data_IF_176806717076
#
_entry.id   IF_176806717076
#
_cell.length_a   1.000
_cell.length_b   1.000
_cell.length_c   1.000
_cell.angle_alpha   90.00
_cell.angle_beta   90.00
_cell.angle_gamma   90.00
#
_symmetry.space_group_name_H-M   'P 1'
#
loop_
_entity.id
_entity.type
_entity.pdbx_description
1 polymer ?
#
# COMPACT_ATOMS: atom_id res chain seq x y z
N UNK A 1 -21.82 9.83 -7.98
CA UNK A 1 -21.11 10.02 -6.47
C UNK A 1 -20.09 8.82 -6.17
N UNK A 2 -20.33 7.31 -6.36
CA UNK A 2 -19.41 6.19 -6.22
C UNK A 2 -18.45 6.28 -7.21
N UNK A 3 -18.96 6.31 -8.52
CA UNK A 3 -18.35 6.37 -9.69
C UNK A 3 -17.17 7.41 -9.92
N UNK A 4 -17.88 8.55 -9.18
CA UNK A 4 -16.51 9.65 -8.75
C UNK A 4 -15.51 9.39 -8.20
N UNK A 5 -15.88 8.87 -6.64
CA UNK A 5 -14.60 8.48 -6.22
C UNK A 5 -14.11 7.18 -6.54
N UNK A 6 -14.40 6.61 -7.68
CA UNK A 6 -13.57 5.18 -8.10
C UNK A 6 -12.20 5.12 -9.09
N UNK A 7 -12.85 6.41 -10.12
CA UNK A 7 -12.36 6.61 -10.96
C UNK A 7 -10.54 6.86 -10.37
N UNK A 8 -10.26 8.05 -9.84
CA UNK A 8 -8.70 8.47 -9.10
C UNK A 8 -8.07 7.02 -8.28
N UNK A 9 -8.82 5.96 -7.72
CA UNK A 9 -8.17 4.61 -7.47
C UNK A 9 -7.28 4.03 -8.31
N UNK A 10 -8.57 3.50 -9.77
CA UNK A 10 -8.35 2.97 -10.89
C UNK A 10 -7.16 3.27 -11.32
N UNK A 11 -6.90 4.64 -11.62
CA UNK A 11 -5.28 4.86 -11.93
C UNK A 11 -4.39 4.78 -11.20
N UNK A 12 -4.37 4.96 -9.60
CA UNK A 12 -3.78 4.53 -8.52
C UNK A 12 -3.73 3.29 -8.38
N UNK A 13 -4.02 2.39 -8.05
CA UNK A 13 -4.20 1.46 -8.33
C UNK A 13 -3.06 0.22 -9.69
N UNK A 14 -3.41 0.87 -10.38
CA UNK A 14 -2.58 0.71 -11.68
C UNK A 14 -1.25 1.26 -11.43
N UNK A 15 -0.87 2.01 -11.26
CA UNK A 15 0.24 2.82 -10.81
C UNK A 15 1.12 2.02 -9.80
N UNK A 16 0.46 1.68 -8.59
CA UNK A 16 1.04 0.88 -7.69
C UNK A 16 1.32 -0.22 -8.10
N UNK A 17 0.57 -1.36 -9.06
CA UNK A 17 0.91 -2.37 -9.70
C UNK A 17 2.05 -2.28 -10.51
N UNK A 18 2.23 -1.00 -11.59
CA UNK A 18 3.50 -0.44 -12.13
C UNK A 18 4.63 -0.67 -11.46
N UNK A 19 4.75 -0.21 -10.32
CA UNK A 19 5.51 -0.42 -9.17
C UNK A 19 6.07 -1.82 -8.49
N UNK A 20 5.31 -2.68 -8.02
CA UNK A 20 5.33 -3.59 -7.71
C UNK A 20 5.79 -4.50 -8.79
N UNK A 21 5.47 -4.54 -9.94
CA UNK A 21 5.71 -5.55 -11.59
C UNK A 21 7.72 -5.10 -11.84
N UNK A 22 7.80 -3.58 -11.23
CA UNK A 22 9.48 -3.17 -11.44
C UNK A 22 10.24 -3.97 -10.60
N UNK A 23 9.86 -3.82 -9.42
CA UNK A 23 10.27 -4.33 -8.10
C UNK A 23 10.66 -5.42 -8.55
N UNK A 24 9.67 -6.85 -8.57
CA UNK A 24 9.88 -7.61 -8.87
C UNK A 24 10.66 -8.01 -10.23
N UNK A 25 10.60 -7.40 -11.16
CA UNK A 25 11.46 -7.67 -12.71
C UNK A 25 13.02 -7.24 -11.55
N UNK A 26 13.29 -6.16 -11.05
CA UNK A 26 14.88 -5.85 -10.78
C UNK A 26 15.11 -6.70 -9.51
N UNK A 27 14.40 -6.53 -8.70
CA UNK A 27 14.28 -7.76 -7.59
C UNK A 27 14.91 -9.49 -7.26
N UNK A 28 14.39 -10.18 -8.80
CA UNK A 28 14.59 -11.50 -9.20
C UNK A 28 14.92 -11.76 -10.68
N UNK A 29 14.79 -10.56 -11.33
CA UNK A 29 15.33 -10.74 -12.93
C UNK A 29 14.20 -11.74 -13.41
N UNK A 30 13.14 -11.57 -12.89
CA UNK A 30 11.54 -12.04 -13.93
C UNK A 30 11.14 -11.37 -14.46
N UNK A 31 11.55 -12.03 -15.71
CA UNK A 31 10.13 -10.99 -17.12
C UNK A 31 9.06 -10.73 -16.66
N UNK A 32 8.77 -8.86 -17.26
CA UNK A 32 7.73 -9.24 -16.60
C UNK A 32 6.00 -9.47 -17.83
N UNK A 33 5.31 -9.66 -16.54
CA UNK A 33 4.25 -10.54 -17.50
C UNK A 33 3.68 -10.78 -19.04
N UNK A 34 3.79 -9.30 -18.74
CA UNK A 34 3.64 -8.78 -20.24
C UNK A 34 4.53 -8.21 -20.93
N UNK A 35 4.32 -9.12 -22.32
CA UNK A 35 5.12 -8.93 -23.50
C UNK A 35 4.31 -7.98 -24.40
N UNK A 36 4.34 -6.92 -23.96
CA UNK A 36 3.95 -5.78 -24.45
C UNK A 36 3.73 -4.60 -23.60
N UNK A 37 3.55 -4.42 -22.33
CA UNK A 37 4.15 -3.29 -21.58
C UNK A 37 5.21 -2.69 -22.11
N UNK A 38 5.61 -1.80 -22.28
CA UNK A 38 6.26 -0.23 -21.88
C UNK A 38 7.16 -0.02 -20.45
N UNK A 39 7.64 -1.43 -19.86
CA UNK A 39 7.95 -1.43 -18.46
C UNK A 39 9.79 -1.16 -18.65
N UNK A 40 10.02 -1.23 -20.25
CA UNK A 40 11.28 -1.50 -19.96
C UNK A 40 12.58 -0.13 -20.49
N UNK A 41 12.23 1.44 -19.73
CA UNK A 41 12.72 2.10 -19.84
C UNK A 41 13.33 2.79 -18.37
N UNK A 42 12.47 2.32 -17.71
CA UNK A 42 12.61 2.64 -15.54
C UNK A 42 13.99 2.41 -15.75
N UNK A 43 14.64 3.20 -14.76
CA UNK A 43 16.02 2.29 -14.53
C UNK A 43 16.12 2.23 -12.73
N UNK A 44 15.22 3.35 -12.58
CA UNK A 44 14.94 3.26 -10.56
C UNK A 44 13.70 3.33 -10.59
N UNK A 45 12.91 3.15 -9.62
CA UNK A 45 11.33 3.18 -9.37
C UNK A 45 11.01 4.62 -9.44
N UNK A 46 11.34 5.25 -8.69
CA UNK A 46 11.31 6.94 -9.14
C UNK A 46 10.69 7.21 -10.18
N UNK A 47 10.97 6.36 -11.76
CA UNK A 47 10.80 6.85 -12.93
C UNK A 47 9.32 6.55 -13.51
N UNK A 48 8.79 5.41 -12.62
CA UNK A 48 7.16 4.59 -12.44
C UNK A 48 6.59 6.17 -12.17
N UNK A 49 6.70 7.27 -12.74
CA UNK A 49 5.36 8.65 -12.22
C UNK A 49 4.61 8.35 -11.92
N UNK A 50 3.94 8.76 -10.20
CA UNK A 50 2.71 8.59 -10.18
C UNK A 50 1.48 9.69 -11.12
N UNK A 51 0.30 8.83 -11.45
CA UNK A 51 -0.37 9.73 -12.65
C UNK A 51 -1.18 11.25 -11.86
N UNK A 52 -1.25 11.67 -13.04
CA UNK A 52 -2.00 13.31 -12.57
C UNK A 52 -3.40 12.91 -12.80
N UNK A 53 -4.13 12.94 -11.23
CA UNK A 53 -5.53 12.69 -10.90
C UNK A 53 -6.46 14.12 -11.63
N UNK A 54 -7.13 13.80 -12.39
CA UNK A 54 -8.03 15.01 -13.37
C UNK A 54 -9.36 14.79 -11.61
N UNK A 55 -9.40 14.04 -11.28
CA UNK A 55 -10.51 13.80 -10.79
C UNK A 55 -10.86 14.73 -9.57
N UNK A 56 -11.45 15.22 -9.10
CA UNK A 56 -12.74 15.93 -8.34
C UNK A 56 -13.00 14.98 -6.89
N UNK A 57 -12.87 13.97 -6.50
CA UNK A 57 -12.88 13.16 -5.66
C UNK A 57 -12.17 13.84 -4.59
N UNK A 58 -12.66 13.73 -3.58
CA UNK A 58 -11.76 13.93 -2.22
C UNK A 58 -10.15 12.72 -1.87
N UNK A 59 -10.20 11.61 -2.23
CA UNK A 59 -8.62 11.48 -2.82
C UNK A 59 -7.41 12.43 -3.78
N UNK A 60 -8.06 12.25 -4.80
CA UNK A 60 -7.54 13.19 -5.95
C UNK A 60 -7.25 14.51 -5.08
N UNK A 61 -8.10 15.50 -4.62
CA UNK A 61 -8.09 16.68 -3.49
C UNK A 61 -7.05 16.97 -2.77
N UNK A 62 -7.34 15.80 -2.19
CA UNK A 62 -6.30 15.39 -0.76
C UNK A 62 -4.91 15.28 -1.30
N UNK A 63 -4.69 14.57 -2.27
CA UNK A 63 -3.37 14.76 -3.55
C UNK A 63 -3.32 16.18 -3.66
N UNK A 64 -3.65 16.75 -4.27
CA UNK A 64 -3.20 18.24 -4.93
C UNK A 64 -2.94 19.06 -3.79
N UNK A 65 -3.99 19.04 -2.60
CA UNK A 65 -3.16 19.85 -1.84
C UNK A 65 -2.24 19.86 -0.89
N UNK A 66 -2.00 18.73 -0.67
CA UNK A 66 -0.87 17.90 0.57
C UNK A 66 0.19 17.91 -0.38
N UNK A 67 0.44 17.87 -1.62
CA UNK A 67 1.59 18.14 -2.60
C UNK A 67 2.51 17.15 -2.44
N UNK A 68 2.49 15.47 -1.93
CA UNK A 68 2.94 14.25 -1.44
C UNK A 68 4.41 14.07 -2.15
N UNK A 69 5.20 13.52 -1.68
CA UNK A 69 6.37 13.34 -2.74
C UNK A 69 5.77 11.77 -3.61
N UNK A 70 6.95 11.66 -3.94
CA UNK A 70 6.44 10.38 -4.28
C UNK A 70 6.32 8.88 -3.69
N UNK A 71 7.40 8.68 -2.09
CA UNK A 71 7.41 8.13 -1.34
C UNK A 71 6.53 7.75 -0.55
N UNK A 72 5.57 9.43 -0.09
CA UNK A 72 4.29 9.59 0.73
C UNK A 72 3.31 8.89 0.04
N UNK A 73 3.48 9.37 -1.34
CA UNK A 73 1.99 8.30 -2.01
C UNK A 73 2.56 7.25 -2.75
N UNK A 74 3.42 6.54 -2.63
CA UNK A 74 3.56 5.33 -2.96
C UNK A 74 3.24 4.71 -1.01
N UNK A 75 3.53 5.18 0.18
CA UNK A 75 3.25 5.00 1.22
C UNK A 75 1.31 5.04 1.31
N UNK A 76 1.09 5.89 0.96
CA UNK A 76 -0.77 6.32 1.62
C UNK A 76 -1.38 4.89 0.10
N UNK A 77 -1.22 4.96 -0.95
CA UNK A 77 -2.08 4.08 -1.60
C UNK A 77 -1.29 2.25 -1.23
N UNK A 78 -0.22 2.60 -1.08
CA UNK A 78 -0.21 0.97 -0.28
C UNK A 78 -0.44 0.48 0.95
N UNK A 79 -1.21 1.90 1.30
CA UNK A 79 -1.95 1.44 2.86
C UNK A 79 -3.34 1.43 2.46
N UNK A 80 -3.94 2.42 2.00
CA UNK A 80 -5.10 2.31 0.94
C UNK A 80 -5.93 1.36 0.09
N UNK A 81 -4.78 1.06 0.15
CA UNK A 81 -5.45 -0.32 -1.32
C UNK A 81 -6.19 -1.68 -0.70
N UNK A 82 -5.77 -2.00 0.48
CA UNK A 82 -6.52 -3.22 1.74
C UNK A 82 -7.87 -2.97 1.96
N UNK A 83 -8.02 -1.46 1.87
CA UNK A 83 -9.51 -1.31 1.88
C UNK A 83 -10.40 -1.21 0.70
N UNK A 84 -9.84 -0.94 -0.71
CA UNK A 84 -10.48 -0.83 -1.86
C UNK A 84 -10.63 -2.11 -2.71
N UNK A 85 -9.57 -3.10 -2.63
CA UNK A 85 -9.66 -3.83 -3.14
C UNK A 85 -8.39 -5.03 -2.03
N UNK A 86 -9.03 -5.79 -1.56
CA UNK A 86 -8.21 -6.55 -0.23
C UNK A 86 -7.55 -7.58 -1.13
N UNK A 87 -7.67 -8.15 -2.40
CA UNK A 87 -7.62 -9.39 -2.78
C UNK A 87 -5.70 -8.43 -3.81
N UNK A 88 -5.98 -7.43 -3.79
CA UNK A 88 -4.89 -6.72 -4.79
C UNK A 88 -3.27 -7.32 -4.57
N UNK A 89 -3.11 -7.18 -3.14
CA UNK A 89 -1.53 -7.54 -2.44
C UNK A 89 -1.02 -9.43 -2.44
N UNK A 90 -2.12 -9.85 -2.12
CA UNK A 90 -2.12 -10.70 -1.97
C UNK A 90 -2.53 -11.76 -3.72
N UNK A 91 -2.91 -11.52 -4.29
CA UNK A 91 -2.98 -11.79 -5.85
C UNK A 91 -1.88 -11.54 -6.47
N UNK A 92 -0.96 -10.47 -6.44
CA UNK A 92 0.20 -9.66 -7.19
C UNK A 92 1.26 -10.50 -6.60
N UNK A 93 1.81 -10.21 -5.10
CA UNK A 93 2.65 -11.23 -4.54
C UNK A 93 2.69 -12.59 -4.94
N UNK A 94 1.04 -13.51 -5.24
CA UNK A 94 1.51 -14.79 -5.43
C UNK A 94 1.30 -15.07 -7.04
N UNK A 95 1.03 -13.98 -7.90
CA UNK A 95 1.29 -14.25 -9.63
C UNK A 95 2.71 -14.40 -9.75
N UNK A 96 3.56 -13.16 -8.92
CA UNK A 96 4.96 -12.65 -8.73
C UNK A 96 5.61 -14.17 -8.46
N UNK A 97 4.88 -14.71 -7.53
CA UNK A 97 6.34 -16.06 -6.78
C UNK A 97 6.92 -16.80 -7.76
N UNK A 98 7.90 -17.18 -7.07
CA UNK A 98 8.57 -18.26 -7.34
C UNK A 98 7.89 -19.69 -6.85
N UNK A 99 6.85 -19.83 -7.41
CA UNK A 99 6.08 -21.57 -6.86
C UNK A 99 6.66 -22.60 -6.62
N UNK A 100 7.09 -22.78 -5.61
CA UNK A 100 7.61 -24.47 -5.16
C UNK A 100 6.68 -25.20 -4.36
N UNK A 101 6.36 -26.41 -4.46
CA UNK A 101 5.48 -27.55 -4.17
C UNK A 101 4.71 -27.02 -2.79
N UNK A 102 5.39 -26.26 -1.65
CA UNK A 102 5.81 -25.94 -0.73
C UNK A 102 4.71 -24.83 -0.17
N UNK A 103 4.58 -23.96 -1.63
CA UNK A 103 3.31 -22.82 -1.78
C UNK A 103 2.01 -23.00 -1.74
N UNK A 104 1.87 -23.83 -2.97
CA UNK A 104 0.19 -24.35 -2.61
C UNK A 104 0.07 -24.44 -1.44
N UNK A 105 0.68 -24.96 0.12
CA UNK A 105 -0.14 -24.97 0.83
C UNK A 105 -0.08 -24.34 1.92
N UNK A 106 0.64 -22.65 1.89
CA UNK A 106 0.53 -21.99 2.56
C UNK A 106 1.36 -20.96 2.02
N UNK A 107 0.64 -20.39 1.29
CA UNK A 107 0.98 -18.83 0.08
C UNK A 107 1.08 -17.55 1.37
N UNK A 108 0.21 -17.46 1.76
CA UNK A 108 0.53 -16.32 2.79
C UNK A 108 1.59 -16.09 3.79
N UNK A 109 1.81 -17.36 4.32
CA UNK A 109 3.06 -17.24 5.54
C UNK A 109 4.42 -17.21 4.30
N UNK A 110 4.67 -17.00 3.40
CA UNK A 110 5.62 -17.02 2.30
C UNK A 110 5.72 -15.20 2.24
N UNK A 111 4.37 -15.09 1.67
CA UNK A 111 4.48 -13.75 1.34
C UNK A 111 4.82 -12.52 2.04
N UNK A 112 4.17 -12.81 3.52
CA UNK A 112 4.64 -12.01 4.68
C UNK A 112 5.75 -12.30 4.60
N UNK A 113 6.43 -12.93 4.61
CA UNK A 113 8.01 -13.40 5.06
C UNK A 113 9.07 -12.90 4.02
N UNK A 114 8.56 -12.54 2.75
CA UNK A 114 9.53 -11.95 1.48
C UNK A 114 9.29 -10.44 1.53
N UNK A 115 7.90 -10.42 1.53
CA UNK A 115 7.55 -8.76 1.23
C UNK A 115 6.92 -8.30 2.52
N UNK A 116 7.27 -8.85 3.59
CA UNK A 116 7.12 -8.04 4.84
C UNK A 116 5.82 -8.46 5.55
N UNK A 117 4.61 -8.64 4.32
CA UNK A 117 3.66 -8.34 5.01
C UNK A 117 3.11 -9.41 6.65
N UNK A 118 2.10 -9.10 6.58
CA UNK A 118 1.77 -9.60 8.49
C UNK A 118 0.00 -10.54 8.49
N UNK A 119 -0.60 -11.47 9.09
CA UNK A 119 -1.92 -11.90 9.12
C UNK A 119 -2.49 -10.70 9.77
N UNK A 120 -4.02 -10.64 9.76
CA UNK A 120 -4.71 -9.92 10.83
C UNK A 120 -5.31 -11.22 11.80
N UNK A 121 -6.42 -10.73 12.55
CA UNK A 121 -7.32 -12.19 13.10
C UNK A 121 -7.77 -13.20 11.52
N UNK A 122 -7.52 -12.98 10.88
CA UNK A 122 -7.58 -13.79 9.37
C UNK A 122 -6.11 -13.77 8.99
N UNK A 123 -6.00 -15.45 9.24
CA UNK A 123 -4.74 -15.65 8.56
C UNK A 123 -4.43 -15.94 7.04
N UNK A 124 -5.31 -15.71 6.56
CA UNK A 124 -5.20 -15.46 4.87
C UNK A 124 -5.06 -14.01 4.44
N UNK A 125 -5.36 -12.93 5.69
CA UNK A 125 -5.00 -11.74 5.02
C UNK A 125 -3.49 -11.47 4.68
N UNK A 126 -3.38 -10.66 3.86
CA UNK A 126 -1.77 -9.77 4.02
C UNK A 126 -1.88 -8.19 4.32
N UNK A 127 -1.55 -8.13 5.53
CA UNK A 127 -1.64 -6.62 5.66
C UNK A 127 0.15 -5.92 5.52
N UNK A 128 0.21 -4.97 4.58
CA UNK A 128 1.32 -4.61 4.40
C UNK A 128 1.77 -4.42 5.65
N UNK A 129 3.24 -3.84 5.69
CA UNK A 129 3.53 -3.47 7.28
C UNK A 129 4.91 -2.25 6.44
N UNK A 130 5.72 -1.55 7.35
CA UNK A 130 6.53 -0.67 7.36
C UNK A 130 7.82 -1.74 6.04
N UNK A 131 7.69 -3.05 6.71
CA UNK A 131 8.85 -3.76 5.63
C UNK A 131 7.97 -4.16 4.16
N UNK A 132 7.05 -3.96 3.91
CA UNK A 132 6.64 -4.11 2.58
C UNK A 132 6.74 -2.94 1.93
N UNK A 133 6.78 -2.06 2.09
CA UNK A 133 7.05 -0.75 2.04
C UNK A 133 8.25 -0.45 1.51
N UNK A 134 9.68 -1.28 2.30
CA UNK A 134 10.95 -1.51 1.73
C UNK A 134 11.27 -2.44 0.78
N UNK A 135 10.36 -3.19 0.61
CA UNK A 135 10.11 -3.96 -0.94
C UNK A 135 9.60 -3.10 -2.13
N UNK A 136 8.50 -2.88 -1.56
CA UNK A 136 7.46 -1.79 -3.04
C UNK A 136 8.58 -1.02 -3.24
N UNK A 137 9.82 -0.16 -2.42
CA UNK A 137 9.94 1.18 -2.61
C UNK A 137 11.64 0.58 -2.98
N UNK A 138 12.66 -0.18 -2.39
CA UNK A 138 13.61 -0.70 -2.53
C UNK A 138 14.13 -1.77 -3.24
N UNK A 139 13.28 -2.66 -3.44
CA UNK A 139 13.49 -4.02 -3.55
C UNK A 139 14.61 -5.00 -2.93
N UNK A 140 15.67 -5.30 -4.01
CA UNK A 140 16.90 -6.09 -3.29
C UNK A 140 17.71 -4.62 -2.49
N UNK A 141 18.03 -3.44 -3.08
CA UNK A 141 19.36 -2.37 -3.22
C UNK A 141 19.03 -2.13 -1.63
N UNK A 142 19.69 -2.20 -1.15
CA UNK A 142 20.64 -1.74 0.40
C UNK A 142 20.17 -0.27 0.49
N UNK A 143 20.79 0.00 -0.73
CA UNK A 143 20.86 1.68 -0.61
C UNK A 143 19.75 2.20 -0.68
N UNK A 144 18.83 1.99 -1.68
CA UNK A 144 17.43 1.86 -2.04
C UNK A 144 16.11 2.06 -0.85
N UNK A 145 16.56 0.75 0.10
CA UNK A 145 16.04 0.75 1.37
C UNK A 145 16.42 1.57 2.30
N UNK A 146 17.41 2.10 1.96
CA UNK A 146 18.13 2.89 3.55
C UNK A 146 17.73 4.37 2.88
N UNK A 147 17.26 4.70 1.55
CA UNK A 147 16.54 5.90 1.39
C UNK A 147 14.92 5.86 1.80
N UNK A 148 14.23 4.60 1.46
CA UNK A 148 13.03 4.74 1.61
C UNK A 148 12.87 4.76 3.12
N UNK A 149 13.62 4.35 4.34
CA UNK A 149 13.45 4.07 5.45
C UNK A 149 13.40 5.71 6.07
N UNK A 150 13.76 6.33 5.07
CA UNK A 150 13.70 8.22 5.77
C UNK A 150 12.11 8.52 6.02
N UNK A 151 11.13 7.70 5.37
CA UNK A 151 9.85 8.55 5.62
C UNK A 151 9.40 8.34 6.41
N UNK A 152 9.69 7.00 7.60
CA UNK A 152 9.08 6.95 8.35
C UNK A 152 10.24 7.52 9.91
N UNK A 153 11.16 8.14 9.44
CA UNK A 153 12.34 8.83 10.37
C UNK A 153 12.14 10.17 10.17
N UNK A 154 11.50 11.10 9.09
CA UNK A 154 11.46 12.23 9.39
C UNK A 154 10.13 12.42 9.13
N UNK A 155 9.70 13.54 10.06
CA UNK A 155 8.07 14.32 9.60
C UNK A 155 7.73 14.88 8.51
N UNK A 156 6.65 13.89 8.33
CA UNK A 156 6.12 14.00 6.40
C UNK A 156 4.66 14.97 6.52
N UNK A 157 4.30 15.34 5.30
CA UNK A 157 2.84 15.20 5.66
C UNK A 157 1.85 14.53 5.90
N UNK A 158 1.50 12.88 5.55
CA UNK A 158 1.01 12.01 6.19
C UNK A 158 1.05 11.56 7.58
N UNK A 159 2.53 11.95 8.02
CA UNK A 159 2.48 11.52 9.57
C UNK A 159 1.76 13.05 10.08
N UNK A 160 2.10 14.47 10.00
CA UNK A 160 2.00 15.22 10.19
C UNK A 160 0.29 15.91 10.54
N UNK A 161 -0.33 15.16 9.66
CA UNK A 161 -2.29 15.45 8.99
C UNK A 161 -2.62 13.96 9.71
N UNK A 162 -1.58 13.58 10.44
CA UNK A 162 -2.16 12.07 11.02
C UNK A 162 -3.24 10.92 10.01
N UNK A 163 -2.62 11.00 9.16
CA UNK A 163 -3.04 10.04 7.95
C UNK A 163 -2.78 8.75 7.88
N UNK A 164 -1.24 8.51 8.26
CA UNK A 164 -0.66 7.33 7.48
C UNK A 164 -0.19 6.73 9.30
N UNK A 165 -0.66 6.08 10.26
CA UNK A 165 -0.37 5.00 10.68
C UNK A 165 0.77 3.64 11.14
N UNK A 166 1.81 3.82 11.79
CA UNK A 166 2.62 1.99 11.83
C UNK A 166 2.37 2.08 12.89
N UNK A 167 1.87 0.89 13.48
CA UNK A 167 1.16 0.13 14.43
C UNK A 167 2.76 -0.09 15.11
N UNK A 168 2.83 -0.02 16.83
CA UNK A 168 3.96 -0.35 17.00
C UNK A 168 4.40 -1.72 17.21
N UNK A 169 5.97 -2.27 17.02
CA UNK A 169 6.65 -3.73 16.46
C UNK A 169 6.65 -3.94 18.06
N UNK A 170 6.90 -5.66 17.40
CA UNK A 170 6.63 -6.26 19.48
C UNK A 170 8.24 -5.93 19.63
N UNK A 171 8.53 -6.11 20.65
CA UNK A 171 9.55 -6.04 21.21
C UNK A 171 10.85 -6.96 21.14
N UNK A 172 12.14 -7.31 19.78
CA UNK A 172 13.09 -7.80 19.32
C UNK A 172 12.73 -8.13 18.43
N UNK A 173 11.55 -7.58 17.47
CA UNK A 173 11.15 -7.40 16.07
C UNK A 173 12.01 -6.23 14.97
N UNK A 174 11.78 -6.48 13.89
CA UNK A 174 12.49 -5.15 13.67
C UNK A 174 11.39 -3.75 13.31
N UNK A 175 11.82 -2.52 13.33
CA UNK A 175 11.34 -1.44 13.88
C UNK A 175 9.98 -1.16 12.97
N UNK A 176 10.17 -1.67 11.35
CA UNK A 176 8.92 -1.25 10.54
C UNK A 176 8.60 -2.92 10.40
N UNK A 177 7.95 -3.63 11.10
CA UNK A 177 7.16 -4.81 11.01
C UNK A 177 5.58 -4.42 11.79
N UNK A 178 5.70 -3.28 11.97
CA UNK A 178 4.14 -3.05 12.53
C UNK A 178 3.05 -3.11 11.24
N UNK A 179 1.93 -3.00 11.49
CA UNK A 179 1.11 -3.12 10.44
C UNK A 179 1.02 -1.26 9.82
N UNK A 180 0.89 -1.65 8.34
CA UNK A 180 1.04 -0.06 7.86
C UNK A 180 -0.78 0.22 7.45
N UNK A 181 -0.77 1.08 7.91
CA UNK A 181 -2.53 1.35 7.96
C UNK A 181 -3.15 3.14 8.06
N UNK A 182 -4.21 3.90 7.11
CA UNK A 182 -4.76 4.69 7.59
C UNK A 182 -5.49 4.77 8.70
N UNK A 183 -5.50 6.11 9.06
CA UNK A 183 -6.62 6.53 9.96
C UNK A 183 -7.89 6.40 9.58
N UNK A 184 -9.04 5.89 10.54
CA UNK A 184 -10.21 5.36 9.80
C UNK A 184 -11.07 6.61 9.45
N UNK A 185 -11.22 7.25 9.68
CA UNK A 185 -11.78 8.59 9.15
C UNK A 185 -11.19 8.85 7.90
N UNK A 186 -9.76 9.27 7.52
CA UNK A 186 -9.01 9.34 5.96
C UNK A 186 -9.64 8.15 4.83
N UNK A 187 -9.89 6.97 5.77
CA UNK A 187 -9.92 6.11 4.96
C UNK A 187 -12.12 6.14 4.62
N UNK A 188 -12.66 6.67 5.54
CA UNK A 188 -14.19 6.76 5.36
C UNK A 188 -13.86 7.57 4.19
N UNK A 189 -13.13 9.15 4.21
CA UNK A 189 -13.05 10.60 3.39
C UNK A 189 -12.90 9.65 1.64
N UNK A 190 -11.82 9.14 2.03
CA UNK A 190 -11.81 8.76 0.54
C UNK A 190 -12.41 7.66 -0.14
N UNK A 191 -13.05 6.84 0.57
CA UNK A 191 -13.87 5.62 -0.02
C UNK A 191 -15.40 6.07 -0.31
N UNK A 192 -16.00 7.14 0.99
CA UNK A 192 -17.38 7.42 1.17
C UNK A 192 -17.34 8.80 0.22
N UNK A 193 -16.02 9.61 0.26
CA UNK A 193 -16.55 11.25 0.23
C UNK A 193 -16.89 11.99 1.14
N UNK A 194 -16.90 11.38 2.11
CA UNK A 194 -17.51 12.30 3.62
C UNK A 194 -16.86 11.54 4.87
N UNK A 195 -16.55 12.30 6.07
CA UNK A 195 -16.11 11.15 7.00
C UNK A 195 -17.21 11.33 7.99
N UNK A 196 -17.58 9.80 8.59
CA UNK A 196 -18.80 9.47 9.33
C UNK A 196 -18.67 9.69 10.61
N UNK A 197 -19.52 10.58 11.14
CA UNK A 197 -20.01 10.85 12.44
C UNK A 197 -20.14 9.32 13.17
N UNK A 198 -19.58 9.51 13.90
CA UNK A 198 -19.31 8.40 14.91
C UNK A 198 -20.94 7.86 15.93
N UNK A 199 -21.53 9.05 16.25
CA UNK A 199 -22.47 9.22 16.71
C UNK A 199 -23.57 8.69 16.46
N UNK A 200 -23.49 9.05 15.02
CA UNK A 200 -24.63 8.38 14.20
C UNK A 200 -24.74 7.06 13.02
N UNK A 201 -23.25 6.56 13.34
CA UNK A 201 -23.51 5.20 12.75
C UNK A 201 -23.65 3.78 13.95
N UNK A 202 -24.55 3.45 13.36
CA UNK A 202 -24.99 2.08 14.18
C UNK A 202 -24.78 0.92 13.98
N UNK A 203 -24.78 1.19 12.47
CA UNK A 203 -23.69 -0.21 12.14
C UNK A 203 -22.08 -0.98 12.61
N UNK A 204 -21.45 0.45 12.70
CA UNK A 204 -19.62 0.03 12.86
C UNK A 204 -20.30 0.20 14.62
N UNK A 205 -20.48 1.30 15.28
CA UNK A 205 -20.60 1.61 16.65
C UNK A 205 -21.89 1.52 17.26
N UNK A 206 -22.36 0.17 17.91
CA UNK A 206 -23.65 -0.01 17.77
C UNK A 206 -23.86 0.11 19.59
N UNK A 207 -24.83 1.56 19.72
CA UNK A 207 -24.93 1.62 20.94
C UNK A 207 -24.70 0.67 22.05
N UNK A 208 -24.13 0.25 22.69
CA UNK A 208 -24.08 -0.42 23.89
C UNK A 208 -25.48 -0.49 24.72
N UNK A 209 -26.40 -1.32 24.41
CA UNK A 209 -27.68 -1.10 25.34
C UNK A 209 -26.96 -2.12 26.79
N UNK A 210 -26.81 -1.08 27.41
CA UNK A 210 -26.57 -1.33 29.29
C UNK A 210 -27.89 -2.20 29.41
#
# INVERSE_FOLDING_TARGET
MADTQASSFKEEIEWLKKVIDFQFFHSFNQRPPNKGSNVIQAKVVNDILPPELEGVDAYAKFLHESALSFDERLLLILALVNHIDPVFLPAIFYNQGQHSKVEQRRPTLRQNLLFGGTTGTNPNWFIPTGLTFLFVRGGKDYGERMEAQQVFAQSNVLSEKGVILLEPHLKGEPTLSGRLTVMESYIELFTLGYMINQELNSLKYPKNRH
#
